data_IF_675607262037
#
_entry.id   IF_675607262037
#
_cell.length_a   1.000
_cell.length_b   1.000
_cell.length_c   1.000
_cell.angle_alpha   90.00
_cell.angle_beta   90.00
_cell.angle_gamma   90.00
#
_symmetry.space_group_name_H-M   'P 1'
#
loop_
_entity.id
_entity.type
_entity.pdbx_description
1 polymer ?
#
# COMPACT_ATOMS: atom_id res chain seq x y z
N UNK A 1 -48.93 13.70 -20.63
CA UNK A 1 -47.02 13.88 -20.45
C UNK A 1 -46.60 14.52 -20.00
N UNK A 2 -46.72 15.27 -19.02
CA UNK A 2 -46.13 15.84 -17.62
C UNK A 2 -45.76 15.63 -16.75
N UNK A 3 -46.08 14.19 -16.26
CA UNK A 3 -45.97 13.53 -14.83
C UNK A 3 -45.16 12.78 -14.83
N UNK A 4 -44.52 11.97 -16.51
CA UNK A 4 -43.75 11.08 -16.25
C UNK A 4 -41.90 12.41 -16.78
N UNK A 5 -42.13 12.67 -16.90
CA UNK A 5 -40.77 13.59 -16.99
C UNK A 5 -40.30 14.45 -15.74
N UNK A 6 -41.47 14.14 -14.56
CA UNK A 6 -41.09 14.24 -12.99
C UNK A 6 -40.11 13.34 -12.61
N UNK A 7 -40.42 12.04 -12.79
CA UNK A 7 -39.97 10.71 -12.15
C UNK A 7 -38.66 10.45 -12.96
N UNK A 8 -38.52 10.66 -14.37
CA UNK A 8 -36.85 10.40 -14.42
C UNK A 8 -35.79 11.68 -13.75
N UNK A 9 -36.58 13.00 -13.54
CA UNK A 9 -35.37 13.87 -13.03
C UNK A 9 -35.16 12.98 -11.67
N UNK A 10 -35.81 12.57 -11.16
CA UNK A 10 -35.38 11.81 -9.60
C UNK A 10 -34.69 10.98 -9.58
N UNK A 11 -35.61 10.13 -10.10
CA UNK A 11 -34.59 8.81 -10.54
C UNK A 11 -32.73 9.22 -11.09
N UNK A 12 -32.69 10.00 -11.89
CA UNK A 12 -31.61 10.51 -12.05
C UNK A 12 -30.30 11.28 -11.05
N UNK A 13 -30.94 12.06 -9.97
CA UNK A 13 -30.43 12.50 -8.53
C UNK A 13 -30.77 11.55 -7.47
N UNK A 14 -31.28 11.01 -7.32
CA UNK A 14 -30.83 9.50 -6.74
C UNK A 14 -29.19 8.52 -6.87
N UNK A 15 -29.05 8.49 -8.25
CA UNK A 15 -27.95 8.09 -8.33
C UNK A 15 -26.68 8.38 -8.46
N UNK A 16 -26.85 9.98 -8.20
CA UNK A 16 -25.17 10.85 -7.91
C UNK A 16 -24.82 10.82 -6.51
N UNK A 17 -25.77 10.75 -4.94
CA UNK A 17 -25.47 10.56 -4.06
C UNK A 17 -24.28 9.12 -3.20
N UNK A 18 -24.13 7.93 -4.52
CA UNK A 18 -23.40 7.30 -3.73
C UNK A 18 -22.13 7.65 -4.12
N UNK A 19 -21.30 8.49 -2.93
CA UNK A 19 -19.89 8.15 -3.20
C UNK A 19 -19.45 8.62 -1.89
N UNK A 20 -20.05 9.17 -1.31
CA UNK A 20 -19.83 10.02 0.08
C UNK A 20 -19.79 8.95 1.86
N UNK A 21 -20.28 7.77 1.05
CA UNK A 21 -20.08 6.94 2.25
C UNK A 21 -18.92 5.86 2.46
N UNK A 22 -18.37 5.02 3.39
CA UNK A 22 -17.34 4.30 3.32
C UNK A 22 -18.49 2.98 3.49
N UNK A 23 -17.83 2.25 2.39
CA UNK A 23 -18.44 0.81 2.38
C UNK A 23 -18.13 -0.35 3.77
N UNK A 24 -17.15 0.25 4.27
CA UNK A 24 -17.07 -0.34 5.68
C UNK A 24 -16.00 0.23 6.37
N UNK A 25 -16.15 0.23 7.57
CA UNK A 25 -15.42 0.74 8.80
C UNK A 25 -15.08 -0.17 9.71
N UNK A 26 -13.27 -0.10 9.43
CA UNK A 26 -12.45 -1.80 10.21
C UNK A 26 -11.73 -0.94 10.84
N UNK A 27 -10.90 -2.08 12.04
CA UNK A 27 -9.80 -1.36 12.60
C UNK A 27 -8.63 -2.22 12.06
N UNK A 28 -7.54 -1.53 11.89
CA UNK A 28 -6.19 -2.02 11.90
C UNK A 28 -5.54 -3.28 12.68
N UNK A 29 -5.84 -4.27 12.06
CA UNK A 29 -5.18 -5.66 13.05
C UNK A 29 -3.86 -5.98 12.85
N UNK A 30 -3.46 -5.98 11.44
CA UNK A 30 -2.02 -5.94 11.37
C UNK A 30 -1.55 -5.37 9.86
N UNK A 31 0.03 -4.69 10.18
CA UNK A 31 0.57 -4.05 9.17
C UNK A 31 2.43 -4.63 8.65
N UNK A 32 2.38 -5.20 7.55
CA UNK A 32 3.92 -5.24 6.96
C UNK A 32 4.28 -3.77 6.02
N UNK A 33 5.51 -3.51 6.49
CA UNK A 33 6.17 -1.99 5.78
C UNK A 33 7.23 -2.51 5.54
N UNK A 34 7.66 -2.45 4.27
CA UNK A 34 8.60 -2.33 3.37
C UNK A 34 9.46 -1.27 3.03
N UNK A 35 10.52 -2.05 2.88
CA UNK A 35 11.70 -0.70 2.25
C UNK A 35 11.27 0.23 1.43
N UNK A 36 10.23 -0.02 0.28
CA UNK A 36 10.14 1.06 -0.53
C UNK A 36 8.41 1.78 -0.13
N UNK A 37 8.43 1.93 1.14
CA UNK A 37 7.36 2.74 1.75
C UNK A 37 6.03 1.94 1.29
N UNK A 38 5.57 0.78 0.57
CA UNK A 38 4.49 0.44 0.74
C UNK A 38 4.59 -0.87 1.37
N UNK A 39 3.06 -0.92 1.62
CA UNK A 39 2.48 -1.87 3.28
C UNK A 39 1.65 -2.93 2.82
N UNK A 40 1.52 -3.79 3.64
CA UNK A 40 0.53 -4.87 3.85
C UNK A 40 -0.23 -4.59 4.82
N UNK A 41 -1.96 -4.81 5.05
CA UNK A 41 -2.75 -3.95 5.99
C UNK A 41 -3.58 -5.36 6.43
N UNK A 42 -3.56 -5.94 7.62
CA UNK A 42 -4.72 -6.95 7.52
C UNK A 42 -6.02 -5.99 8.51
N UNK A 43 -7.11 -6.14 7.86
CA UNK A 43 -8.42 -5.40 8.76
C UNK A 43 -8.50 -6.26 10.11
N UNK A 44 -9.70 -5.96 10.73
CA UNK A 44 -10.29 -6.94 11.43
C UNK A 44 -11.44 -7.59 11.14
N UNK A 45 -12.20 -7.18 10.08
CA UNK A 45 -12.65 -8.52 9.36
C UNK A 45 -12.34 -9.62 8.58
N UNK A 46 -10.88 -9.57 8.60
CA UNK A 46 -9.57 -10.53 7.90
C UNK A 46 -9.48 -9.97 5.91
N UNK A 47 -9.77 -9.31 5.86
CA UNK A 47 -9.70 -8.60 4.34
C UNK A 47 -7.93 -8.70 4.77
N UNK A 48 -7.18 -8.77 3.28
CA UNK A 48 -5.95 -8.32 3.27
C UNK A 48 -5.99 -7.18 1.87
N UNK A 49 -5.04 -6.40 2.04
CA UNK A 49 -4.43 -5.01 1.34
C UNK A 49 -3.54 -4.90 1.05
N UNK A 50 -2.67 -4.55 -0.29
CA UNK A 50 -1.71 -4.01 -0.40
C UNK A 50 -1.43 -2.28 -0.07
N UNK A 51 -1.39 -1.39 0.52
CA UNK A 51 -1.40 -0.18 0.52
C UNK A 51 -0.45 0.21 0.21
N UNK A 52 -0.29 1.47 -0.34
CA UNK A 52 0.30 2.42 -0.99
C UNK A 52 0.21 4.41 -0.80
N UNK A 53 0.80 4.81 -0.78
CA UNK A 53 1.48 6.27 -0.69
C UNK A 53 1.36 6.60 -1.46
N UNK A 54 0.69 8.07 -2.03
CA UNK A 54 0.51 8.98 -2.99
C UNK A 54 2.49 9.31 -3.02
N UNK A 55 2.74 9.45 -4.48
CA UNK A 55 4.39 10.24 -4.69
C UNK A 55 4.18 11.10 -5.15
N UNK A 56 4.20 12.37 -5.36
CA UNK A 56 3.96 13.12 -5.56
C UNK A 56 5.09 13.36 -6.87
N UNK A 57 4.61 13.87 -7.76
CA UNK A 57 5.67 13.69 -9.36
C UNK A 57 6.28 15.43 -9.12
N UNK A 58 7.86 15.01 -9.98
CA UNK A 58 8.29 16.92 -9.64
C UNK A 58 7.93 17.95 -9.74
N UNK A 59 7.74 18.88 -9.73
CA UNK A 59 6.55 20.15 -10.10
C UNK A 59 7.77 20.67 -11.24
N UNK A 60 6.90 21.01 -12.37
CA UNK A 60 7.65 21.55 -13.55
C UNK A 60 8.48 23.36 -12.97
N UNK A 61 9.00 23.77 -13.44
CA UNK A 61 9.47 25.08 -12.97
C UNK A 61 8.74 26.15 -12.91
N UNK A 62 7.18 26.31 -13.83
CA UNK A 62 6.40 26.74 -14.21
C UNK A 62 5.41 26.86 -12.57
N UNK A 63 4.88 25.65 -12.58
CA UNK A 63 4.27 25.02 -11.24
C UNK A 63 5.18 25.41 -9.83
N UNK A 64 6.24 25.32 -9.39
CA UNK A 64 6.68 25.73 -8.90
C UNK A 64 6.75 27.23 -8.26
N UNK A 65 7.39 27.67 -9.61
CA UNK A 65 7.17 29.57 -9.64
C UNK A 65 5.73 29.79 -8.96
N UNK A 66 4.42 28.90 -9.39
CA UNK A 66 3.09 29.57 -9.12
C UNK A 66 2.46 28.88 -8.10
N UNK A 67 3.94 28.45 -6.82
CA UNK A 67 3.41 27.17 -5.50
C UNK A 67 1.95 25.97 -5.86
N UNK A 68 2.15 25.71 -7.49
CA UNK A 68 0.99 24.91 -7.61
C UNK A 68 0.87 23.32 -6.53
N UNK A 69 0.14 23.30 -6.19
CA UNK A 69 -0.41 22.43 -5.37
C UNK A 69 -0.53 20.71 -5.78
N UNK A 70 -0.08 20.03 -5.93
CA UNK A 70 -0.08 18.65 -6.58
C UNK A 70 -0.77 17.27 -6.56
N UNK A 71 -1.07 17.74 -4.78
CA UNK A 71 -1.91 16.53 -3.43
C UNK A 71 -2.20 17.02 -2.39
N UNK A 72 -3.55 17.00 -2.06
CA UNK A 72 -3.85 17.62 -0.66
C UNK A 72 -2.77 16.65 0.59
N UNK A 73 -2.29 17.31 1.74
CA UNK A 73 -1.57 17.17 2.49
C UNK A 73 -1.95 15.66 3.30
N UNK A 74 -3.20 15.43 3.26
CA UNK A 74 -3.83 14.22 3.31
C UNK A 74 -3.21 12.78 3.23
N UNK A 75 -2.87 12.97 1.33
CA UNK A 75 -1.61 12.10 0.86
C UNK A 75 -0.53 11.93 0.53
N UNK A 76 0.54 13.09 1.79
CA UNK A 76 1.53 13.09 2.42
C UNK A 76 1.98 11.76 3.17
N UNK A 77 1.63 10.68 3.03
CA UNK A 77 1.25 9.81 4.09
C UNK A 77 2.12 8.46 3.82
N UNK A 78 2.52 7.44 4.49
CA UNK A 78 3.01 6.14 3.93
C UNK A 78 2.24 5.14 4.87
N UNK A 79 2.11 3.64 4.47
CA UNK A 79 1.69 2.41 5.56
C UNK A 79 2.27 2.97 7.06
N UNK A 80 3.74 2.97 7.02
CA UNK A 80 4.24 3.31 8.37
C UNK A 80 3.38 4.51 9.06
N UNK A 81 3.14 5.77 8.97
CA UNK A 81 2.53 6.44 9.62
C UNK A 81 1.36 5.82 10.05
N UNK A 82 0.86 4.73 9.88
CA UNK A 82 -0.28 4.24 10.56
C UNK A 82 -0.39 3.07 11.75
N UNK A 83 -0.99 3.44 12.98
CA UNK A 83 -0.90 3.00 13.84
C UNK A 83 -1.59 1.37 13.85
N UNK A 84 -1.25 0.60 14.14
CA UNK A 84 -2.25 -0.71 14.43
C UNK A 84 -3.38 -0.26 15.91
N UNK A 85 -4.56 -0.62 15.51
CA UNK A 85 -5.64 -0.48 16.38
C UNK A 85 -6.68 0.76 15.60
N UNK A 86 -5.71 1.26 14.71
CA UNK A 86 -6.64 2.37 13.81
C UNK A 86 -8.06 2.00 13.25
N UNK A 87 -9.01 2.64 13.36
CA UNK A 87 -10.02 2.95 12.25
C UNK A 87 -9.76 3.42 10.81
N UNK A 88 -10.07 2.62 10.25
CA UNK A 88 -9.98 3.11 8.78
C UNK A 88 -10.97 2.50 7.82
N UNK A 89 -11.58 3.79 7.37
CA UNK A 89 -12.56 3.86 6.84
C UNK A 89 -12.19 3.21 5.04
N UNK A 90 -12.96 2.34 4.38
CA UNK A 90 -12.39 1.74 3.31
C UNK A 90 -13.59 2.50 2.54
N UNK A 91 -12.92 2.81 1.04
CA UNK A 91 -13.75 3.86 0.28
C UNK A 91 -13.77 2.95 -1.15
N UNK A 92 -14.52 2.97 -1.86
CA UNK A 92 -14.46 2.97 -3.46
C UNK A 92 -13.22 3.89 -3.85
N UNK A 93 -12.20 3.76 -5.11
CA UNK A 93 -11.43 4.74 -5.59
C UNK A 93 -12.50 5.27 -6.55
N UNK A 94 -13.08 4.46 -7.21
CA UNK A 94 -14.60 5.19 -7.91
C UNK A 94 -15.27 6.54 -7.49
N UNK A 95 -15.17 7.50 -7.73
CA UNK A 95 -15.60 9.03 -7.25
C UNK A 95 -15.24 10.32 -7.19
N UNK A 96 -15.32 10.92 -6.53
CA UNK A 96 -14.87 12.28 -6.44
C UNK A 96 -13.40 12.71 -5.60
N UNK A 97 -12.24 11.35 -6.78
CA UNK A 97 -10.76 11.70 -5.79
C UNK A 97 -10.44 13.21 -5.65
N UNK A 98 -10.22 13.62 -4.53
CA UNK A 98 -9.60 15.12 -4.65
C UNK A 98 -8.05 15.41 -5.40
N UNK A 99 -7.97 14.18 -5.84
CA UNK A 99 -6.48 14.19 -6.50
C UNK A 99 -6.60 13.15 -8.27
N UNK A 100 -5.91 14.91 -9.07
CA UNK A 100 -5.26 13.85 -10.37
C UNK A 100 -4.12 12.97 -10.06
N UNK A 101 -4.38 11.90 -10.54
CA UNK A 101 -3.29 10.36 -10.60
C UNK A 101 -2.40 10.85 -11.63
N UNK A 102 -2.40 11.54 -12.62
CA UNK A 102 -1.56 12.08 -13.35
C UNK A 102 -0.46 12.78 -12.63
N UNK A 103 -0.48 13.11 -11.48
CA UNK A 103 0.20 14.49 -10.79
C UNK A 103 1.42 13.45 -9.87
N UNK A 104 1.20 11.90 -9.68
CA UNK A 104 1.42 10.88 -8.88
C UNK A 104 2.68 10.50 -9.64
N UNK A 105 4.32 10.41 -9.62
CA UNK A 105 5.16 9.54 -10.14
C UNK A 105 4.77 8.33 -9.70
N UNK A 106 4.11 7.37 -9.09
CA UNK A 106 3.70 5.97 -9.16
C UNK A 106 2.31 5.77 -9.39
N UNK A 107 2.01 6.54 -10.69
CA UNK A 107 0.70 6.86 -11.39
C UNK A 107 0.29 5.65 -12.02
N UNK A 108 0.86 5.19 -12.37
CA UNK A 108 1.00 3.38 -12.95
C UNK A 108 0.02 2.16 -11.53
N UNK A 109 0.90 2.10 -10.82
CA UNK A 109 0.26 1.73 -9.59
C UNK A 109 -1.01 2.02 -8.57
N UNK A 110 -1.20 3.28 -8.99
CA UNK A 110 -2.10 3.77 -8.51
C UNK A 110 -3.48 3.59 -8.92
N UNK A 111 -2.90 3.93 -10.55
CA UNK A 111 -4.30 3.53 -11.59
C UNK A 111 -4.70 1.80 -11.16
N UNK A 112 -4.26 0.68 -10.84
CA UNK A 112 -4.64 -0.42 -10.09
C UNK A 112 -4.89 -0.70 -8.77
N UNK A 113 -5.09 0.76 -7.83
CA UNK A 113 -6.20 0.45 -7.33
C UNK A 113 -7.35 0.60 -7.31
N UNK A 114 -8.16 0.17 -6.30
CA UNK A 114 -9.44 -0.26 -6.41
C UNK A 114 -9.97 0.17 -5.20
N UNK A 115 -9.35 1.13 -4.30
CA UNK A 115 -9.90 2.05 -2.96
C UNK A 115 -8.69 2.52 -2.69
N UNK A 116 -9.63 3.76 -1.36
CA UNK A 116 -8.84 4.04 -0.77
C UNK A 116 -8.96 4.03 0.74
N UNK A 117 -7.93 3.62 1.37
CA UNK A 117 -8.04 3.83 2.66
C UNK A 117 -7.81 5.14 3.58
N UNK A 118 -8.99 5.48 4.58
CA UNK A 118 -8.81 6.78 4.98
C UNK A 118 -8.84 6.30 6.46
N UNK A 119 -8.05 6.79 7.39
CA UNK A 119 -7.54 7.23 8.18
C UNK A 119 -8.68 7.80 9.36
N UNK A 120 -9.85 7.32 9.72
CA UNK A 120 -10.66 8.69 10.39
C UNK A 120 -10.70 9.10 11.24
N UNK A 121 -9.17 9.03 11.94
CA UNK A 121 -8.83 9.95 13.13
C UNK A 121 -7.90 11.00 12.64
N UNK A 122 -6.91 10.93 11.82
CA UNK A 122 -5.85 11.30 11.32
C UNK A 122 -6.53 12.00 9.39
N UNK A 123 -7.10 11.65 9.13
CA UNK A 123 -7.56 12.16 7.70
C UNK A 123 -6.80 11.68 6.67
N UNK A 124 -5.80 10.86 6.95
CA UNK A 124 -4.48 10.56 6.20
C UNK A 124 -5.66 9.18 5.17
N UNK A 125 -4.72 9.79 3.71
CA UNK A 125 -5.17 8.52 2.49
C UNK A 125 -4.13 7.71 1.99
N UNK A 126 -4.66 6.44 2.40
CA UNK A 126 -3.67 5.54 1.30
C UNK A 126 -4.60 4.83 0.10
N UNK A 127 -4.11 4.76 -1.11
CA UNK A 127 -4.42 3.63 -2.25
C UNK A 127 -4.61 2.59 -1.83
N UNK A 128 -5.37 1.52 -2.01
CA UNK A 128 -4.92 0.17 -1.56
C UNK A 128 -5.51 -0.85 -2.89
N UNK A 129 -5.34 -1.95 -3.01
CA UNK A 129 -5.64 -3.22 -3.72
C UNK A 129 -6.17 -4.08 -2.92
N UNK A 130 -7.40 -4.66 -2.52
CA UNK A 130 -8.09 -5.55 -1.78
C UNK A 130 -7.32 -6.78 -2.38
N UNK A 131 -6.53 -7.97 -1.88
CA UNK A 131 -6.22 -9.39 -1.63
C UNK A 131 -6.82 -10.46 -1.44
N UNK A 132 -7.05 -11.64 -1.67
CA UNK A 132 -6.92 -12.96 -1.20
C UNK A 132 -5.76 -13.28 -0.48
N UNK A 133 -6.49 -13.94 0.61
CA UNK A 133 -5.05 -14.27 1.52
C UNK A 133 -4.22 -15.20 1.11
N UNK A 134 -3.96 -15.77 0.06
CA UNK A 134 -2.95 -16.23 -0.59
C UNK A 134 -2.25 -15.71 -1.57
N UNK A 135 -3.02 -14.98 -2.47
CA UNK A 135 -2.22 -13.96 -3.14
C UNK A 135 -1.69 -12.65 -2.02
N UNK A 136 -2.24 -12.63 -1.28
CA UNK A 136 -1.55 -11.26 -0.38
C UNK A 136 -0.07 -12.48 0.12
N UNK A 137 -0.36 -13.62 0.45
CA UNK A 137 0.87 -14.37 0.80
C UNK A 137 2.15 -14.69 -0.33
N UNK A 138 1.26 -14.63 -1.33
CA UNK A 138 2.37 -14.99 -2.66
C UNK A 138 2.98 -13.67 -2.75
N UNK A 139 2.66 -12.75 -2.64
CA UNK A 139 3.26 -11.26 -3.14
C UNK A 139 4.23 -11.28 -2.25
N UNK A 140 4.00 -10.99 -0.19
CA UNK A 140 4.97 -10.89 0.25
C UNK A 140 6.43 -11.82 0.41
N UNK A 141 5.97 -13.13 0.13
CA UNK A 141 7.22 -14.13 -0.47
C UNK A 141 7.96 -13.57 -1.40
N UNK A 142 7.62 -13.37 -2.64
CA UNK A 142 8.23 -13.32 -3.63
C UNK A 142 8.85 -11.40 -3.42
N UNK A 143 8.24 -11.11 -3.06
CA UNK A 143 8.30 -9.38 -3.14
C UNK A 143 9.84 -9.80 -1.83
N UNK A 144 10.25 -10.42 -0.66
CA UNK A 144 10.80 -10.76 0.49
C UNK A 144 11.73 -11.68 -0.35
N UNK A 145 11.77 -12.11 -1.31
CA UNK A 145 12.82 -13.14 -1.31
C UNK A 145 13.46 -12.59 -2.56
N UNK A 146 13.18 -11.43 -3.86
CA UNK A 146 13.71 -10.36 -4.38
C UNK A 146 14.45 -9.48 -3.64
N UNK A 147 14.00 -9.01 -2.70
CA UNK A 147 14.53 -8.16 -1.65
C UNK A 147 15.76 -8.79 -1.11
N UNK A 148 15.55 -9.97 -0.72
CA UNK A 148 17.04 -10.54 0.02
C UNK A 148 18.43 -10.98 -0.89
N UNK A 149 17.03 -11.31 -2.72
CA UNK A 149 18.17 -11.66 -3.39
C UNK A 149 18.81 -10.27 -3.64
N UNK A 150 18.34 -9.30 -4.04
CA UNK A 150 19.12 -7.80 -4.69
C UNK A 150 20.62 -7.40 -3.67
N UNK A 151 20.08 -7.92 -2.20
CA UNK A 151 20.75 -7.34 -0.66
C UNK A 151 21.75 -8.61 -0.52
N UNK A 152 21.59 -9.46 -1.33
CA UNK A 152 22.60 -10.47 -1.26
C UNK A 152 23.55 -10.22 -2.10
N UNK A 153 23.23 -9.84 -3.62
CA UNK A 153 23.94 -9.49 -5.00
C UNK A 153 24.92 -8.11 -4.43
N UNK A 154 24.34 -7.20 -3.82
CA UNK A 154 25.06 -5.84 -3.27
C UNK A 154 25.89 -6.01 -2.75
N UNK A 155 25.91 -7.32 -1.57
CA UNK A 155 26.50 -7.06 -0.67
C UNK A 155 27.79 -8.12 -1.00
N UNK A 156 27.69 -9.24 -2.04
CA UNK A 156 28.32 -10.05 -2.67
C UNK A 156 29.67 -9.39 -3.65
N UNK A 157 28.58 -8.47 -4.12
CA UNK A 157 29.98 -7.62 -5.23
C UNK A 157 30.64 -6.87 -4.57
N UNK A 158 29.69 -5.80 -3.31
CA UNK A 158 30.92 -4.65 -2.30
C UNK A 158 32.09 -6.00 -1.93
N UNK A 159 31.77 -7.20 -1.40
CA UNK A 159 33.09 -7.76 -0.83
C UNK A 159 33.75 -8.42 -1.80
N UNK A 160 33.51 -8.67 -3.05
CA UNK A 160 34.29 -9.22 -4.31
C UNK A 160 34.74 -8.24 -5.36
N UNK A 161 34.90 -6.96 -5.10
CA UNK A 161 35.52 -6.41 -6.05
C UNK A 161 37.49 -7.09 -5.53
N UNK A 162 37.23 -7.79 -5.23
CA UNK A 162 38.83 -7.89 -4.75
C UNK A 162 38.75 -9.99 -5.35
N UNK A 163 37.82 -10.43 -6.39
CA UNK A 163 37.81 -11.96 -6.49
C UNK A 163 37.10 -12.54 -7.06
N UNK A 164 36.70 -13.11 -8.18
CA UNK A 164 36.17 -14.14 -8.90
C UNK A 164 34.42 -14.59 -8.62
N UNK A 165 34.31 -15.35 -9.95
CA UNK A 165 32.75 -15.86 -9.89
C UNK A 165 32.79 -16.72 -8.48
N UNK A 166 33.63 -17.07 -8.00
CA UNK A 166 32.82 -18.50 -7.08
C UNK A 166 32.72 -17.44 -5.65
N UNK A 167 32.71 -16.65 -5.67
CA UNK A 167 32.36 -15.55 -4.55
C UNK A 167 31.40 -14.95 -4.75
N UNK A 168 30.60 -14.84 -6.06
CA UNK A 168 29.33 -14.60 -6.86
C UNK A 168 28.67 -15.81 -6.19
N UNK A 169 28.63 -17.22 -6.83
CA UNK A 169 28.02 -17.78 -6.38
C UNK A 169 27.49 -18.55 -5.18
N UNK A 170 28.58 -17.89 -3.85
CA UNK A 170 28.47 -18.28 -2.64
C UNK A 170 28.04 -16.73 -2.17
N UNK A 171 27.63 -15.86 -2.76
CA UNK A 171 26.98 -14.34 -2.01
C UNK A 171 25.86 -14.79 -2.73
N UNK A 172 25.28 -15.17 -3.46
CA UNK A 172 24.13 -15.44 -4.12
C UNK A 172 23.33 -16.46 -3.91
N UNK A 173 23.77 -18.01 -3.34
CA UNK A 173 23.40 -19.19 -2.63
C UNK A 173 23.29 -19.07 -0.85
N UNK A 174 24.28 -17.73 -0.26
CA UNK A 174 23.91 -17.35 1.17
C UNK A 174 23.12 -16.39 1.34
N UNK A 175 22.93 -15.16 0.62
CA UNK A 175 21.87 -13.88 0.49
C UNK A 175 20.35 -14.94 0.04
N UNK A 176 20.42 -15.99 -0.78
CA UNK A 176 19.07 -16.57 -1.05
C UNK A 176 18.43 -17.28 0.26
N UNK A 177 19.55 -17.88 0.69
CA UNK A 177 19.12 -19.03 2.19
C UNK A 177 18.67 -17.95 2.94
N UNK A 178 19.46 -17.28 3.59
CA UNK A 178 19.40 -15.90 4.57
C UNK A 178 18.19 -14.98 4.35
N UNK A 179 17.68 -14.89 2.90
CA UNK A 179 16.19 -14.47 3.04
C UNK A 179 14.92 -14.98 3.33
N UNK A 180 15.34 -16.23 2.60
CA UNK A 180 13.91 -17.08 2.37
C UNK A 180 14.12 -17.64 3.95
N UNK A 181 15.13 -17.55 4.93
CA UNK A 181 15.45 -18.36 6.24
C UNK A 181 14.38 -17.18 6.93
N UNK A 182 15.62 -15.80 6.87
CA UNK A 182 14.88 -15.11 7.84
C UNK A 182 13.89 -14.21 7.96
N UNK A 183 13.37 -14.18 6.09
CA UNK A 183 12.36 -13.88 5.68
C UNK A 183 11.30 -14.28 6.15
N UNK A 184 10.94 -15.57 5.81
CA UNK A 184 9.99 -16.53 6.76
C UNK A 184 9.94 -16.50 8.24
N UNK A 185 11.34 -16.27 9.15
CA UNK A 185 11.03 -16.07 10.45
C UNK A 185 10.66 -14.98 11.01
N UNK A 186 10.97 -14.00 10.19
CA UNK A 186 10.43 -12.17 10.67
C UNK A 186 8.95 -12.54 10.42
N UNK A 187 8.55 -12.81 9.14
CA UNK A 187 7.64 -13.01 8.73
C UNK A 187 5.90 -13.85 9.83
N UNK A 188 6.95 -14.71 10.51
CA UNK A 188 6.32 -15.70 11.54
C UNK A 188 6.10 -14.64 12.93
N UNK A 189 7.54 -14.28 13.24
CA UNK A 189 7.51 -13.64 14.42
C UNK A 189 7.03 -12.34 14.67
N UNK A 190 6.67 -11.56 13.52
CA UNK A 190 5.82 -10.63 13.99
C UNK A 190 4.60 -10.60 13.20
N UNK A 191 3.85 -12.03 13.16
CA UNK A 191 2.75 -12.49 12.63
C UNK A 191 1.80 -13.48 13.87
N UNK A 192 2.83 -13.50 14.77
CA UNK A 192 1.97 -14.02 15.92
C UNK A 192 2.20 -13.38 17.12
N UNK A 193 0.50 -13.24 17.74
CA UNK A 193 0.67 -12.59 19.23
C UNK A 193 1.52 -13.09 19.82
N UNK A 194 2.24 -12.01 20.48
CA UNK A 194 3.16 -12.95 21.89
C UNK A 194 2.07 -12.89 23.38
N UNK A 195 1.84 -14.47 22.90
CA UNK A 195 1.13 -15.20 23.98
C UNK A 195 1.73 -15.18 25.11
N UNK A 196 2.04 -13.60 25.93
CA UNK A 196 2.47 -13.65 26.84
C UNK A 196 1.25 -13.31 27.94
N UNK A 197 0.80 -14.59 28.30
CA UNK A 197 0.21 -14.98 29.28
C UNK A 197 0.46 -16.61 29.24
N UNK A 198 1.70 -16.65 30.31
CA UNK A 198 1.67 -17.97 30.74
C UNK A 198 2.86 -17.68 31.85
N UNK A 199 2.70 -17.01 32.73
CA UNK A 199 2.77 -16.81 34.55
C UNK A 199 2.73 -16.05 35.21
#
# INVERSE_FOLDING_TARGET
>A
MKKWLLMIVAIISCSAIYSNQPERVETLSAKIIKKNKEGYFVLADGSYWKAIGFSKRWRSLSEWWNNVELAPEQYDCVPDDWYLGSLIEVYPKYGNLEINEADASNQEIIKQCTNLLVNNRTGQVLFAIELSPEECLVRLFEEARNEGYDEGYIEGTKKNYKNSTESYNRGHAEGYRVGYTEGYQTAINENLPRNDLVN
#
